data_IF_396520149723
#
_entry.id   IF_396520149723
#
_cell.length_a   1.000
_cell.length_b   1.000
_cell.length_c   1.000
_cell.angle_alpha   90.00
_cell.angle_beta   90.00
_cell.angle_gamma   90.00
#
_symmetry.space_group_name_H-M   'P 1'
#
loop_
_entity.id
_entity.type
_entity.pdbx_description
1 polymer ?
#
# COMPACT_ATOMS: atom_id res chain seq x y z
N UNK A 1 9.42 6.36 29.48
CA UNK A 1 10.43 4.99 29.89
C UNK A 1 11.78 5.35 30.01
N UNK A 2 12.67 4.24 30.85
CA UNK A 2 13.82 4.02 31.17
C UNK A 2 14.24 3.25 29.94
N UNK A 3 15.13 3.64 28.79
CA UNK A 3 15.67 3.06 27.67
C UNK A 3 17.17 2.44 27.59
N UNK A 4 17.26 2.14 28.62
CA UNK A 4 18.88 1.91 29.65
C UNK A 4 18.96 0.21 29.05
N UNK A 5 17.90 -0.53 29.34
CA UNK A 5 17.85 -2.47 29.24
C UNK A 5 16.85 -2.71 28.44
N UNK A 6 16.59 -2.35 27.02
CA UNK A 6 15.64 -2.64 26.24
C UNK A 6 15.84 -3.42 25.72
N UNK A 7 17.17 -4.20 25.42
CA UNK A 7 17.45 -5.81 24.58
C UNK A 7 16.67 -7.23 25.73
N UNK A 8 17.06 -6.59 27.05
CA UNK A 8 16.29 -7.78 27.90
C UNK A 8 14.38 -8.15 27.18
N UNK A 9 14.33 -7.02 26.97
CA UNK A 9 12.79 -6.95 26.68
C UNK A 9 12.66 -7.44 25.25
N UNK A 10 13.72 -6.91 24.24
CA UNK A 10 13.85 -7.70 22.76
C UNK A 10 13.71 -9.16 22.93
N UNK A 11 14.27 -9.40 23.80
CA UNK A 11 14.38 -10.98 23.90
C UNK A 11 13.78 -11.87 24.93
N UNK A 12 12.91 -10.97 25.79
CA UNK A 12 11.88 -11.77 25.81
C UNK A 12 10.82 -12.73 25.19
N UNK A 13 10.54 -13.71 26.04
CA UNK A 13 10.02 -14.71 25.34
C UNK A 13 8.35 -13.94 24.92
N UNK A 14 7.53 -13.78 25.32
CA UNK A 14 6.50 -13.04 24.96
C UNK A 14 6.96 -12.26 23.69
N UNK A 15 7.85 -11.53 23.57
CA UNK A 15 8.10 -10.49 22.68
C UNK A 15 8.50 -11.36 21.64
N UNK A 16 9.35 -12.34 21.42
CA UNK A 16 9.84 -13.25 20.79
C UNK A 16 9.04 -14.15 20.07
N UNK A 17 7.90 -14.34 20.91
CA UNK A 17 6.53 -15.50 20.48
C UNK A 17 5.59 -14.70 19.33
N UNK A 18 5.22 -13.14 19.94
CA UNK A 18 5.11 -12.02 18.78
C UNK A 18 5.21 -12.09 17.20
N UNK A 19 6.75 -11.91 17.93
CA UNK A 19 7.67 -11.78 16.11
C UNK A 19 7.90 -13.11 15.45
N UNK A 20 8.24 -14.02 16.45
CA UNK A 20 7.53 -15.22 14.80
C UNK A 20 5.93 -15.33 14.51
N UNK A 21 5.37 -15.57 15.08
CA UNK A 21 3.95 -15.61 15.08
C UNK A 21 3.87 -14.57 13.29
N UNK A 22 4.07 -13.40 13.49
CA UNK A 22 4.15 -12.42 12.60
C UNK A 22 5.07 -12.29 11.68
N UNK A 23 5.76 -12.64 11.68
CA UNK A 23 7.09 -13.47 10.62
C UNK A 23 6.49 -14.67 9.85
N UNK A 24 5.90 -15.50 10.20
CA UNK A 24 5.30 -16.36 9.67
C UNK A 24 3.66 -16.55 9.15
N UNK A 25 3.16 -15.44 9.62
CA UNK A 25 1.82 -15.08 9.36
C UNK A 25 2.01 -14.25 8.02
N UNK A 26 3.14 -13.30 7.78
CA UNK A 26 3.55 -12.50 6.60
C UNK A 26 3.96 -13.76 5.34
N UNK A 27 4.34 -14.83 5.61
CA UNK A 27 4.60 -15.86 4.51
C UNK A 27 6.02 -15.11 3.61
N UNK A 28 6.43 -14.68 3.85
CA UNK A 28 7.38 -13.58 3.21
C UNK A 28 8.68 -14.74 2.40
N UNK A 29 9.24 -14.05 1.05
CA UNK A 29 10.23 -14.84 0.47
C UNK A 29 11.29 -14.91 1.15
N UNK A 30 12.03 -16.03 0.41
CA UNK A 30 13.64 -16.36 1.37
C UNK A 30 14.52 -15.26 1.23
N UNK A 31 15.52 -14.86 2.15
CA UNK A 31 16.75 -14.54 1.89
C UNK A 31 17.74 -14.91 1.61
N UNK A 32 19.18 -14.35 1.22
CA UNK A 32 20.25 -14.88 0.62
C UNK A 32 20.54 -16.31 1.27
N UNK A 33 19.93 -16.91 2.51
CA UNK A 33 20.37 -18.09 3.19
C UNK A 33 19.23 -19.51 2.26
N UNK A 34 18.04 -18.61 1.97
CA UNK A 34 17.25 -19.55 1.04
C UNK A 34 16.39 -20.78 1.93
N UNK A 35 16.69 -20.21 3.34
CA UNK A 35 15.67 -20.35 4.67
C UNK A 35 14.07 -19.92 4.36
N UNK A 36 12.93 -20.87 4.08
CA UNK A 36 12.03 -20.55 4.44
C UNK A 36 11.00 -20.33 5.49
N UNK A 37 9.96 -19.48 5.75
CA UNK A 37 9.50 -19.01 6.83
C UNK A 37 8.73 -20.08 7.69
N UNK A 38 8.52 -21.01 6.86
CA UNK A 38 8.06 -22.70 7.83
C UNK A 38 9.07 -23.38 8.12
N UNK A 39 10.56 -23.14 8.07
CA UNK A 39 11.43 -23.87 8.66
C UNK A 39 11.99 -22.83 9.63
N UNK A 40 11.83 -22.05 10.24
CA UNK A 40 12.28 -20.74 11.08
C UNK A 40 12.07 -21.38 12.64
N UNK A 41 10.77 -22.26 12.74
CA UNK A 41 10.28 -22.68 14.08
C UNK A 41 11.39 -23.60 14.61
N UNK A 42 11.81 -24.80 13.76
CA UNK A 42 13.21 -25.50 13.64
C UNK A 42 14.42 -25.20 14.23
N UNK A 43 14.65 -24.15 13.36
CA UNK A 43 15.56 -23.19 13.10
C UNK A 43 16.20 -22.51 15.01
N UNK A 44 14.89 -22.19 15.02
CA UNK A 44 14.88 -21.69 16.68
C UNK A 44 15.35 -22.32 17.77
N UNK A 45 14.21 -23.46 17.71
CA UNK A 45 14.85 -24.48 18.51
C UNK A 45 15.81 -25.03 18.62
N UNK A 46 16.39 -24.95 17.50
CA UNK A 46 18.16 -25.23 17.33
C UNK A 46 18.57 -24.19 18.13
N UNK A 47 18.79 -23.36 17.47
CA UNK A 47 19.76 -22.08 17.44
C UNK A 47 19.55 -20.65 18.21
N UNK A 48 17.93 -20.87 18.79
CA UNK A 48 17.19 -19.87 19.30
C UNK A 48 18.42 -19.03 20.79
N UNK A 49 18.87 -20.06 21.49
CA UNK A 49 19.83 -19.95 22.44
C UNK A 49 20.97 -19.27 22.79
N UNK A 50 22.03 -19.54 20.91
CA UNK A 50 22.93 -19.23 20.61
C UNK A 50 23.01 -17.35 20.12
N UNK A 51 21.61 -17.65 19.39
CA UNK A 51 21.09 -16.08 18.64
C UNK A 51 20.91 -14.72 19.74
N UNK A 52 20.06 -15.64 21.09
CA UNK A 52 20.18 -14.74 22.10
C UNK A 52 21.61 -14.57 22.39
N UNK A 53 22.31 -15.07 22.68
CA UNK A 53 23.60 -14.84 23.63
C UNK A 53 24.47 -13.46 22.91
N UNK A 54 24.47 -14.31 21.38
CA UNK A 54 24.61 -13.52 20.04
C UNK A 54 24.34 -12.17 20.84
N UNK A 55 23.08 -11.62 20.27
CA UNK A 55 22.73 -10.36 20.45
C UNK A 55 23.29 -9.48 21.98
N UNK A 56 22.75 -10.34 22.73
CA UNK A 56 23.43 -9.62 23.90
C UNK A 56 24.81 -9.44 24.65
N UNK A 57 26.12 -10.04 23.80
CA UNK A 57 27.25 -10.09 23.54
C UNK A 57 27.96 -9.08 22.42
N UNK A 58 27.08 -8.28 21.90
CA UNK A 58 27.11 -7.92 20.27
C UNK A 58 27.60 -8.64 19.36
N UNK A 59 28.10 -9.74 19.29
CA UNK A 59 28.71 -10.71 18.42
C UNK A 59 27.50 -11.21 17.33
N UNK A 60 25.94 -10.54 17.65
CA UNK A 60 25.19 -11.23 15.99
C UNK A 60 25.34 -10.27 14.81
N UNK A 61 25.55 -11.16 13.53
CA UNK A 61 26.01 -10.27 12.40
C UNK A 61 24.99 -11.15 11.52
N UNK A 62 24.41 -9.72 11.16
CA UNK A 62 22.87 -9.85 10.25
C UNK A 62 23.51 -10.18 9.02
N UNK A 63 23.22 -11.22 7.88
CA UNK A 63 22.81 -11.25 6.78
C UNK A 63 23.09 -10.36 5.65
N UNK A 64 23.45 -10.14 4.40
CA UNK A 64 23.17 -9.07 3.74
C UNK A 64 22.03 -9.35 3.36
N UNK A 65 21.10 -8.74 2.95
CA UNK A 65 20.11 -8.67 2.13
C UNK A 65 20.02 -9.08 0.76
N UNK A 66 18.89 -10.22 0.21
CA UNK A 66 19.23 -10.21 -1.12
C UNK A 66 18.54 -9.35 -2.36
N UNK A 67 18.93 -8.82 -3.13
CA UNK A 67 18.45 -7.55 -4.13
C UNK A 67 16.98 -8.07 -4.82
N UNK A 68 15.80 -7.84 -4.41
CA UNK A 68 15.03 -7.90 -5.89
C UNK A 68 14.11 -6.66 -6.85
N UNK A 69 14.42 -6.81 -7.94
CA UNK A 69 13.77 -5.71 -8.56
C UNK A 69 12.48 -5.70 -8.96
N UNK A 70 11.91 -5.05 -8.88
CA UNK A 70 10.23 -4.97 -8.78
C UNK A 70 10.15 -3.96 -9.83
N UNK A 71 9.68 -3.88 -11.03
CA UNK A 71 9.39 -3.06 -11.80
C UNK A 71 7.81 -1.33 -11.50
N UNK A 72 8.22 -0.47 -11.95
CA UNK A 72 6.82 0.28 -11.41
C UNK A 72 6.23 0.53 -12.35
N UNK A 73 5.53 0.85 -11.75
CA UNK A 73 3.94 1.22 -13.44
C UNK A 73 4.45 2.34 -14.47
N UNK A 74 5.31 3.23 -13.64
CA UNK A 74 5.81 4.32 -14.59
C UNK A 74 7.17 4.14 -15.49
N UNK A 75 7.45 2.84 -15.59
CA UNK A 75 8.77 2.03 -16.29
C UNK A 75 9.92 1.55 -15.76
N UNK A 76 10.23 2.84 -14.64
CA UNK A 76 10.87 2.44 -13.41
C UNK A 76 11.54 1.41 -12.66
N UNK A 77 12.73 1.16 -12.09
CA UNK A 77 12.48 -0.39 -11.40
C UNK A 77 12.72 -0.04 -9.64
N UNK A 78 12.35 -0.78 -8.89
CA UNK A 78 12.22 -0.45 -7.69
C UNK A 78 12.80 -1.49 -6.63
N UNK A 79 14.01 -1.41 -6.37
CA UNK A 79 14.85 -2.35 -5.84
C UNK A 79 14.41 -2.94 -4.31
N UNK A 80 13.64 -3.96 -3.92
CA UNK A 80 13.59 -4.45 -2.67
C UNK A 80 15.13 -5.25 -2.46
N UNK A 81 15.14 -4.78 -0.81
CA UNK A 81 16.09 -5.93 0.16
C UNK A 81 15.23 -7.08 1.02
N UNK A 82 15.61 -8.13 0.28
CA UNK A 82 14.73 -9.53 1.01
C UNK A 82 15.88 -10.09 2.43
N UNK A 83 15.78 -9.22 3.51
CA UNK A 83 16.20 -10.13 4.62
C UNK A 83 15.82 -11.72 5.14
N UNK A 84 17.41 -12.32 5.41
CA UNK A 84 16.95 -13.72 5.80
C UNK A 84 15.68 -13.66 7.02
N UNK A 85 15.40 -14.93 6.70
CA UNK A 85 13.61 -14.84 7.98
C UNK A 85 13.92 -15.19 9.49
N UNK A 86 15.59 -15.20 9.79
CA UNK A 86 16.18 -14.56 11.00
C UNK A 86 15.95 -13.70 10.99
N UNK A 87 16.48 -12.83 10.31
CA UNK A 87 16.85 -11.14 10.31
C UNK A 87 15.86 -11.13 10.20
N UNK A 88 14.77 -11.20 9.74
CA UNK A 88 13.20 -10.51 9.52
C UNK A 88 12.44 -10.99 11.38
N UNK A 89 12.57 -11.65 11.42
CA UNK A 89 12.29 -12.00 13.12
C UNK A 89 13.06 -11.61 14.17
N UNK A 90 14.34 -11.02 13.92
CA UNK A 90 15.03 -10.22 15.22
C UNK A 90 14.53 -8.39 14.28
N UNK A 91 14.56 -8.41 13.34
CA UNK A 91 14.10 -6.72 13.04
C UNK A 91 12.27 -6.28 13.73
N UNK A 92 11.93 -7.76 13.42
CA UNK A 92 10.59 -7.69 13.98
C UNK A 92 10.27 -7.48 15.70
N UNK A 93 10.90 -8.42 16.45
CA UNK A 93 11.31 -8.25 17.79
C UNK A 93 11.83 -6.78 18.30
N UNK A 94 12.77 -6.13 17.51
CA UNK A 94 13.30 -4.84 17.67
C UNK A 94 12.35 -3.86 17.47
N UNK A 95 11.55 -4.17 16.89
CA UNK A 95 10.40 -2.72 16.16
C UNK A 95 8.83 -2.82 17.20
N UNK A 96 8.89 -3.73 17.33
CA UNK A 96 7.80 -4.35 18.58
C UNK A 96 8.01 -3.50 19.57
N UNK A 97 9.27 -3.46 20.60
CA UNK A 97 9.68 -3.00 21.32
C UNK A 97 10.38 -1.31 21.45
N UNK A 98 10.69 -1.19 20.31
CA UNK A 98 10.59 0.41 19.52
C UNK A 98 9.77 1.52 19.26
N UNK A 99 8.62 0.79 18.67
CA UNK A 99 7.40 1.07 18.13
C UNK A 99 6.59 1.78 19.18
N UNK A 100 6.60 1.67 20.14
CA UNK A 100 6.05 2.42 21.28
C UNK A 100 6.46 3.61 21.68
N UNK A 101 7.66 3.77 21.96
CA UNK A 101 8.41 4.70 22.66
C UNK A 101 8.84 5.58 21.81
N UNK A 102 8.33 5.37 20.19
CA UNK A 102 8.85 6.83 19.39
C UNK A 102 7.29 6.94 18.77
N UNK A 103 6.05 6.22 19.14
CA UNK A 103 4.75 6.39 18.69
C UNK A 103 4.10 7.45 20.29
N UNK A 104 4.80 7.97 21.05
CA UNK A 104 5.00 9.52 21.93
C UNK A 104 5.22 10.27 21.15
N UNK A 105 6.36 10.00 20.13
CA UNK A 105 6.82 11.40 19.08
C UNK A 105 6.78 11.76 18.51
N UNK A 106 5.96 10.80 17.92
CA UNK A 106 5.31 11.17 16.66
C UNK A 106 3.94 12.38 16.49
N UNK A 107 4.43 13.24 15.31
CA UNK A 107 3.55 13.86 14.94
C UNK A 107 2.09 13.19 15.14
N UNK A 108 1.20 13.78 15.05
CA UNK A 108 -0.43 13.77 14.69
C UNK A 108 -0.75 13.56 13.16
N UNK A 109 -0.01 14.39 12.48
CA UNK A 109 -0.34 14.17 11.04
C UNK A 109 0.79 13.45 10.38
N UNK A 110 1.43 12.61 11.21
CA UNK A 110 2.16 11.46 10.51
C UNK A 110 1.13 10.35 10.60
N UNK A 111 0.97 9.46 9.15
CA UNK A 111 -0.27 8.16 9.38
C UNK A 111 0.72 7.01 8.88
N UNK A 112 1.69 7.10 8.08
CA UNK A 112 2.18 6.10 7.87
C UNK A 112 2.92 5.03 8.77
N UNK A 113 2.81 3.70 7.85
CA UNK A 113 3.46 2.89 9.31
C UNK A 113 3.41 2.86 10.45
N UNK A 114 2.39 2.98 11.02
CA UNK A 114 1.89 3.83 12.58
C UNK A 114 0.73 2.32 12.96
N UNK A 115 0.71 1.89 13.62
CA UNK A 115 -0.19 1.33 14.75
C UNK A 115 -1.04 2.28 15.09
N UNK A 116 -2.64 1.97 14.30
CA UNK A 116 -4.25 2.68 14.48
C UNK A 116 -3.94 3.29 13.64
N UNK A 117 -2.98 4.07 12.70
CA UNK A 117 -2.90 4.74 11.52
C UNK A 117 -3.08 4.66 10.31
N UNK A 118 -4.53 5.01 9.41
CA UNK A 118 -4.15 4.59 7.89
C UNK A 118 -4.43 5.44 6.84
N UNK A 119 -4.47 5.73 5.96
CA UNK A 119 -4.52 6.28 4.88
C UNK A 119 -5.82 7.23 4.81
N UNK A 120 -6.45 6.61 4.85
CA UNK A 120 -7.91 7.16 5.05
C UNK A 120 -7.92 8.63 6.12
N UNK A 121 -7.54 8.09 7.44
CA UNK A 121 -7.41 9.18 8.02
C UNK A 121 -6.61 10.37 7.62
N UNK A 122 -5.85 9.82 7.31
CA UNK A 122 -4.79 11.15 6.46
C UNK A 122 -5.54 12.00 5.32
N UNK A 123 -5.94 11.50 4.45
CA UNK A 123 -6.97 11.76 3.31
C UNK A 123 -8.07 13.00 3.92
N UNK A 124 -8.89 12.50 5.24
CA UNK A 124 -9.84 12.96 5.80
C UNK A 124 -8.77 14.10 6.57
N UNK A 125 -8.00 14.18 7.07
CA UNK A 125 -7.12 15.85 7.73
C UNK A 125 -6.63 16.45 6.69
N UNK A 126 -6.22 15.99 5.68
CA UNK A 126 -6.02 17.12 4.29
C UNK A 126 -7.36 17.81 3.93
N UNK A 127 -8.36 16.83 4.07
CA UNK A 127 -9.55 17.65 3.25
C UNK A 127 -9.71 18.55 4.40
N UNK A 128 -9.36 18.57 5.90
CA UNK A 128 -9.76 19.82 6.91
C UNK A 128 -9.16 20.92 6.83
N UNK A 129 -7.99 20.48 6.21
CA UNK A 129 -7.10 21.74 6.19
C UNK A 129 -7.26 22.42 4.56
N UNK A 130 -7.79 21.84 3.97
CA UNK A 130 -7.75 22.18 2.52
C UNK A 130 -8.95 23.38 2.32
N UNK A 131 -10.47 22.82 3.17
CA UNK A 131 -11.80 23.03 4.05
C UNK A 131 -11.65 24.23 4.66
N UNK A 132 -10.20 24.54 5.76
CA UNK A 132 -9.86 25.83 6.34
C UNK A 132 -8.99 26.74 5.63
N UNK A 133 -9.38 26.77 4.17
CA UNK A 133 -8.98 28.18 3.80
C UNK A 133 -7.50 27.62 2.96
N UNK A 134 -6.75 26.54 3.20
CA UNK A 134 -5.46 26.11 3.01
C UNK A 134 -5.70 25.30 1.71
N UNK A 135 -5.45 26.22 0.56
CA UNK A 135 -6.17 25.81 -0.68
C UNK A 135 -4.80 25.48 -1.65
N UNK A 136 -3.73 26.30 -1.70
CA UNK A 136 -1.78 26.40 -2.35
C UNK A 136 -1.79 24.52 -1.64
N UNK A 137 -0.94 23.52 -2.34
CA UNK A 137 -0.83 22.48 -1.95
C UNK A 137 0.83 22.40 -2.39
N UNK A 138 1.63 22.13 -1.17
CA UNK A 138 3.22 21.73 -1.76
C UNK A 138 3.03 20.22 -1.72
N UNK A 139 3.59 19.64 -2.55
CA UNK A 139 3.61 18.06 -2.86
C UNK A 139 4.88 17.76 -3.15
N UNK A 140 5.54 17.09 -1.53
CA UNK A 140 7.07 16.98 -1.90
C UNK A 140 7.11 15.63 -2.20
N UNK A 141 7.79 15.18 -3.10
CA UNK A 141 8.35 13.46 -2.92
C UNK A 141 10.05 13.61 -3.07
N UNK A 142 10.59 12.59 -2.14
CA UNK A 142 11.72 12.55 -2.00
C UNK A 142 12.37 11.57 -3.18
N UNK A 143 13.47 12.08 -3.26
CA UNK A 143 14.45 10.58 -4.31
C UNK A 143 14.83 9.37 -3.72
N UNK A 144 14.54 8.58 -4.35
CA UNK A 144 14.68 7.11 -3.50
C UNK A 144 15.15 7.42 -1.90
N UNK A 145 14.37 7.82 -1.35
CA UNK A 145 14.42 7.95 0.08
C UNK A 145 14.82 6.95 0.64
N UNK A 146 14.67 5.51 0.85
CA UNK A 146 15.52 4.57 1.74
C UNK A 146 16.92 4.19 1.27
N UNK A 147 16.94 4.30 -0.46
CA UNK A 147 18.41 4.56 -0.57
C UNK A 147 19.43 5.51 -0.51
N UNK A 148 19.31 6.74 0.06
CA UNK A 148 20.12 7.64 0.74
C UNK A 148 19.90 8.06 2.14
N UNK A 149 19.81 7.72 3.08
CA UNK A 149 19.25 8.28 3.99
C UNK A 149 20.96 7.91 4.84
N UNK A 150 21.43 9.01 5.23
CA UNK A 150 22.83 9.10 6.05
C UNK A 150 22.88 7.89 7.44
N UNK A 151 23.28 6.73 7.43
CA UNK A 151 23.49 6.20 8.67
C UNK A 151 23.56 7.03 10.02
N UNK A 152 24.30 7.49 9.72
CA UNK A 152 25.56 8.48 11.13
C UNK A 152 24.29 9.20 11.94
N UNK A 153 23.65 10.29 10.64
CA UNK A 153 22.66 10.77 10.99
C UNK A 153 21.34 10.52 11.83
N UNK A 154 21.23 9.09 11.20
CA UNK A 154 19.79 8.47 11.71
C UNK A 154 20.49 7.90 13.33
N UNK A 155 21.48 7.48 13.47
CA UNK A 155 21.79 6.86 14.41
C UNK A 155 22.05 7.82 15.84
N UNK A 156 22.02 8.93 15.49
CA UNK A 156 22.35 9.77 15.78
C UNK A 156 20.90 10.69 16.55
N UNK A 157 19.59 10.50 16.12
CA UNK A 157 18.93 10.92 15.78
C UNK A 157 18.35 9.71 16.85
N UNK A 158 18.37 8.49 16.56
CA UNK A 158 17.71 7.17 17.75
C UNK A 158 18.83 7.28 19.42
N UNK A 159 19.91 7.47 18.68
CA UNK A 159 20.74 8.08 20.07
C UNK A 159 20.49 8.72 20.99
N UNK A 160 19.34 9.80 20.81
CA UNK A 160 18.37 10.58 21.89
C UNK A 160 17.21 10.65 22.17
N UNK A 161 16.96 9.12 21.85
CA UNK A 161 15.87 8.39 22.82
C UNK A 161 16.31 7.46 23.25
N UNK A 162 16.89 6.73 22.63
CA UNK A 162 17.52 4.96 23.11
C UNK A 162 18.86 5.55 23.65
N UNK A 163 18.98 5.00 25.20
CA UNK A 163 19.87 4.56 25.71
C UNK A 163 21.11 3.34 25.71
N UNK A 164 20.29 2.19 25.23
CA UNK A 164 20.50 0.54 25.14
C UNK A 164 21.77 0.82 23.72
N UNK A 165 22.99 0.39 24.43
CA UNK A 165 24.07 0.54 23.44
C UNK A 165 23.78 -0.77 23.03
N UNK A 166 23.52 -1.69 23.27
CA UNK A 166 23.10 -3.08 22.37
C UNK A 166 21.94 -3.15 21.88
N UNK A 167 20.75 -2.55 21.82
CA UNK A 167 20.13 -2.03 20.52
C UNK A 167 20.46 -0.88 19.89
N UNK A 168 21.32 0.05 19.99
CA UNK A 168 21.71 0.84 18.97
C UNK A 168 23.19 0.24 18.35
N UNK A 169 23.64 -1.03 18.83
CA UNK A 169 24.62 -1.74 17.58
C UNK A 169 24.05 -2.73 16.76
N UNK A 170 23.13 -3.55 17.56
CA UNK A 170 22.34 -4.09 16.56
C UNK A 170 21.85 -3.27 15.28
N UNK A 171 20.76 -2.15 15.57
CA UNK A 171 20.57 -1.56 15.19
C UNK A 171 21.37 -0.48 13.87
N UNK A 172 23.15 -0.19 14.13
CA UNK A 172 23.81 -0.10 13.36
C UNK A 172 23.99 -1.10 12.12
N UNK A 173 24.19 -2.42 13.09
CA UNK A 173 24.56 -3.79 12.07
C UNK A 173 23.38 -3.99 10.72
N UNK A 174 22.43 -3.91 11.41
CA UNK A 174 20.90 -3.98 10.05
C UNK A 174 21.48 -2.98 9.08
N UNK A 175 21.96 -1.49 9.34
CA UNK A 175 22.16 -0.30 8.49
C UNK A 175 23.35 -0.90 7.53
N UNK A 176 24.39 -1.56 8.00
CA UNK A 176 25.73 -1.60 7.37
C UNK A 176 25.66 -3.44 6.44
N UNK A 177 24.51 -3.91 6.73
CA UNK A 177 24.43 -5.28 6.41
C UNK A 177 24.85 -5.84 5.34
N UNK A 178 25.12 -4.38 4.40
CA UNK A 178 25.13 -5.20 2.85
C UNK A 178 24.22 -5.61 2.19
N UNK A 179 24.28 -5.66 0.51
CA UNK A 179 23.12 -6.28 -0.14
C UNK A 179 23.82 -7.28 -1.15
N UNK A 180 23.56 -8.54 -1.28
CA UNK A 180 23.61 -9.37 -2.24
C UNK A 180 22.75 -9.69 -3.96
N UNK A 181 23.83 -9.12 -4.76
CA UNK A 181 23.31 -9.44 -5.95
C UNK A 181 23.79 -9.88 -6.70
N UNK A 182 22.59 -11.04 -7.78
CA UNK A 182 23.25 -12.36 -8.08
C UNK A 182 24.48 -12.93 -7.67
N UNK A 183 24.60 -13.05 -6.34
CA UNK A 183 25.81 -13.72 -5.77
C UNK A 183 26.56 -13.03 -5.29
N UNK A 184 27.00 -11.79 -5.93
CA UNK A 184 28.11 -10.97 -5.20
C UNK A 184 27.57 -9.81 -4.49
N UNK A 185 28.08 -9.12 -3.17
CA UNK A 185 28.25 -8.51 -1.94
C UNK A 185 28.83 -7.17 -2.41
N UNK A 186 27.91 -6.29 -2.33
CA UNK A 186 27.85 -4.44 -2.11
C UNK A 186 27.75 -4.63 -0.88
N UNK A 187 28.75 -3.30 0.14
CA UNK A 187 28.80 -2.86 1.08
C UNK A 187 27.13 -1.71 0.88
N UNK A 188 26.82 -1.63 1.89
CA UNK A 188 25.74 -0.96 2.27
C UNK A 188 26.13 0.33 3.16
N UNK A 189 26.49 1.26 2.38
CA UNK A 189 27.16 2.94 3.29
C UNK A 189 26.13 3.67 3.51
N UNK A 190 25.46 3.89 2.59
CA UNK A 190 24.29 4.62 2.86
C UNK A 190 22.98 4.06 2.48
N UNK A 191 21.60 4.30 3.14
CA UNK A 191 20.27 3.57 2.98
C UNK A 191 20.08 3.03 3.93
N UNK A 192 18.78 2.51 3.68
CA UNK A 192 17.89 1.28 4.43
C UNK A 192 17.33 0.57 3.63
N UNK A 193 17.69 -1.08 3.78
CA UNK A 193 17.24 -1.79 3.01
C UNK A 193 15.56 -1.76 2.75
N UNK A 194 15.08 -1.83 1.64
CA UNK A 194 13.56 -1.59 1.34
C UNK A 194 13.02 -3.18 2.00
N UNK A 195 12.07 -3.21 2.58
CA UNK A 195 11.74 -4.36 2.80
C UNK A 195 12.34 -5.25 4.25
N UNK A 196 12.84 -4.68 4.92
CA UNK A 196 13.25 -4.99 6.20
C UNK A 196 12.17 -4.69 7.02
N UNK A 197 11.97 -5.54 8.62
CA UNK A 197 10.54 -4.94 9.21
C UNK A 197 10.82 -4.16 10.40
N UNK A 198 12.25 -3.52 10.24
CA UNK A 198 12.59 -2.61 11.00
C UNK A 198 12.53 -0.55 10.13
N UNK A 199 12.45 -1.51 8.98
CA UNK A 199 12.92 -0.24 7.81
C UNK A 199 11.63 0.85 7.88
N UNK A 200 10.64 0.58 8.35
CA UNK A 200 9.47 1.85 7.98
C UNK A 200 9.66 2.64 9.57
N UNK A 201 9.85 1.89 10.71
CA UNK A 201 10.20 2.65 12.00
C UNK A 201 11.46 3.41 11.46
N UNK A 202 12.07 3.48 11.48
CA UNK A 202 13.60 3.86 11.27
C UNK A 202 13.62 5.25 10.13
N UNK A 203 12.40 5.16 8.88
CA UNK A 203 12.06 6.21 8.04
C UNK A 203 11.28 7.46 9.10
N UNK A 204 10.38 6.81 9.68
CA UNK A 204 9.02 7.38 10.51
C UNK A 204 10.28 8.15 11.52
N UNK A 205 11.45 7.62 11.86
CA UNK A 205 12.55 8.43 13.16
C UNK A 205 13.22 9.70 12.31
N UNK A 206 13.62 9.03 10.82
CA UNK A 206 14.48 10.03 10.34
C UNK A 206 13.28 11.58 9.98
N UNK A 207 12.51 11.08 9.55
CA UNK A 207 11.34 12.07 8.98
C UNK A 207 10.81 13.04 9.87
N UNK A 208 10.46 11.78 11.26
CA UNK A 208 10.15 12.99 12.21
C UNK A 208 10.63 14.67 12.94
N UNK A 209 12.13 14.34 12.08
CA UNK A 209 12.68 15.97 12.55
C UNK A 209 12.15 16.97 11.57
N UNK A 210 11.69 16.53 10.55
CA UNK A 210 10.56 17.29 9.33
C UNK A 210 9.29 17.67 9.73
N UNK A 211 8.41 16.52 10.37
CA UNK A 211 7.64 16.90 11.11
C UNK A 211 7.73 18.01 12.12
N UNK A 212 8.81 17.72 13.31
CA UNK A 212 8.94 19.08 14.46
C UNK A 212 9.30 20.16 13.42
N UNK A 213 10.08 19.94 12.72
CA UNK A 213 10.32 21.44 11.68
C UNK A 213 9.39 21.99 10.80
N UNK A 214 8.29 21.42 10.27
CA UNK A 214 6.97 22.14 9.95
C UNK A 214 6.07 22.19 10.97
N UNK A 215 5.82 21.51 12.37
CA UNK A 215 5.36 21.85 13.25
C UNK A 215 5.87 23.33 14.06
N UNK A 216 7.15 23.79 14.15
CA UNK A 216 7.45 24.48 14.37
C UNK A 216 7.14 25.97 13.53
N UNK A 217 7.29 25.56 12.47
CA UNK A 217 6.89 27.05 11.26
C UNK A 217 5.75 27.31 11.39
N UNK A 218 4.37 26.36 11.73
CA UNK A 218 3.21 26.43 12.35
C UNK A 218 2.43 26.01 10.22
N UNK A 219 3.42 24.84 9.88
CA UNK A 219 2.50 24.51 8.66
C UNK A 219 1.32 23.77 8.83
N UNK A 220 0.44 23.38 8.01
CA UNK A 220 -0.53 22.72 7.57
C UNK A 220 0.18 21.71 6.91
N UNK A 221 0.33 20.42 7.60
CA UNK A 221 0.91 19.21 6.57
C UNK A 221 0.14 17.96 7.16
N UNK A 222 0.49 16.74 6.18
CA UNK A 222 -0.01 15.39 6.40
C UNK A 222 0.75 14.71 5.77
N UNK A 223 1.47 13.43 6.21
CA UNK A 223 2.63 12.82 5.67
C UNK A 223 2.63 11.43 6.41
N UNK A 224 2.38 10.95 5.27
CA UNK A 224 2.53 9.41 4.93
C UNK A 224 3.36 8.80 4.56
N UNK A 225 3.99 8.07 5.27
CA UNK A 225 5.51 7.57 5.30
C UNK A 225 6.46 9.04 4.67
N UNK A 226 7.11 8.65 2.97
CA UNK A 226 7.88 9.30 2.19
C UNK A 226 6.92 10.39 1.67
N UNK A 227 5.36 10.16 1.48
CA UNK A 227 4.21 11.00 0.81
C UNK A 227 4.20 11.96 1.70
N UNK A 228 4.60 13.25 1.50
CA UNK A 228 4.47 14.83 2.31
C UNK A 228 3.42 15.55 1.61
N UNK A 229 2.76 16.21 2.22
CA UNK A 229 1.53 17.54 1.44
C UNK A 229 1.66 18.38 2.36
N UNK A 230 1.74 19.74 2.47
CA UNK A 230 1.60 21.15 3.21
C UNK A 230 0.74 22.06 2.59
N UNK A 231 -0.07 22.29 3.53
CA UNK A 231 -0.89 23.03 2.62
C UNK A 231 -1.06 24.29 3.10
N UNK A 232 -1.08 25.59 2.30
CA UNK A 232 -0.56 27.23 2.79
C UNK A 232 -2.08 27.69 1.96
N UNK A 233 -2.38 28.99 2.26
CA UNK A 233 -3.57 29.78 1.66
C UNK A 233 -3.14 30.69 0.72
N UNK A 234 -1.54 30.40 0.25
CA UNK A 234 -1.32 31.74 -1.01
C UNK A 234 -0.06 30.85 -1.55
N UNK A 235 -0.02 31.12 -3.25
CA UNK A 235 0.91 30.32 -4.27
C UNK A 235 2.16 31.08 -3.85
N UNK A 236 2.10 32.33 -3.37
CA UNK A 236 3.78 32.82 -2.84
C UNK A 236 3.97 32.09 -1.82
N UNK A 237 3.05 31.69 -0.49
CA UNK A 237 3.42 31.15 0.36
C UNK A 237 3.49 29.64 0.19
N UNK A 238 3.40 29.19 -0.82
CA UNK A 238 3.61 27.81 -1.29
C UNK A 238 4.95 27.60 -2.22
N UNK A 239 5.05 28.48 -2.45
CA UNK A 239 6.64 28.84 -3.44
C UNK A 239 7.50 29.10 -2.25
N UNK A 240 7.38 29.19 -1.88
CA UNK A 240 8.32 29.91 0.00
C UNK A 240 8.68 28.91 0.08
N UNK A 241 7.44 28.21 1.25
CA UNK A 241 7.64 27.00 1.41
C UNK A 241 8.15 25.66 0.93
N UNK A 242 7.84 25.32 -0.47
CA UNK A 242 8.72 24.44 -1.12
C UNK A 242 10.23 25.03 -0.96
N UNK A 243 10.56 25.72 -1.45
CA UNK A 243 12.08 26.03 -1.43
C UNK A 243 12.68 26.06 0.05
N UNK A 244 11.97 26.25 1.43
CA UNK A 244 12.44 26.55 2.46
C UNK A 244 12.51 24.92 3.21
N UNK A 245 11.20 24.77 2.38
CA UNK A 245 11.66 23.03 3.70
C UNK A 245 12.22 22.29 2.62
N UNK A 246 12.61 22.00 1.16
CA UNK A 246 13.38 21.62 0.33
C UNK A 246 14.78 21.45 0.66
N UNK A 247 15.03 22.92 0.95
CA UNK A 247 16.78 23.22 1.68
C UNK A 247 16.56 22.61 3.05
N UNK A 248 15.60 22.58 3.77
CA UNK A 248 16.27 22.02 5.43
C UNK A 248 16.03 20.55 5.01
N UNK A 249 15.63 19.73 3.83
CA UNK A 249 15.36 18.03 3.63
C UNK A 249 16.74 17.78 3.24
N UNK A 250 17.43 18.73 2.03
CA UNK A 250 18.63 18.51 1.97
C UNK A 250 20.12 19.10 3.01
N UNK A 251 20.04 20.41 3.56
CA UNK A 251 21.08 20.17 4.20
C UNK A 251 20.90 19.71 5.46
N UNK A 252 19.77 19.71 6.21
CA UNK A 252 19.58 19.23 7.34
C UNK A 252 19.48 17.43 7.54
N UNK A 253 18.60 16.95 6.77
CA UNK A 253 18.66 15.71 6.86
C UNK A 253 19.70 14.27 5.90
N UNK A 254 20.28 15.40 5.00
CA UNK A 254 20.80 14.99 3.92
C UNK A 254 20.26 14.28 2.96
N UNK A 255 18.87 14.36 2.93
CA UNK A 255 17.94 13.77 2.20
C UNK A 255 18.39 14.38 0.76
N UNK A 256 17.19 13.94 -0.17
CA UNK A 256 16.91 14.62 -1.80
C UNK A 256 15.75 15.01 -1.95
N UNK A 257 15.22 15.69 -2.51
CA UNK A 257 13.97 16.23 -2.83
C UNK A 257 13.79 15.95 -4.57
N UNK A 258 13.00 15.38 -5.31
CA UNK A 258 12.94 14.94 -6.85
C UNK A 258 12.36 16.24 -6.93
N UNK A 259 12.80 17.46 -7.26
CA UNK A 259 12.18 18.46 -8.62
C UNK A 259 11.32 18.21 -9.14
N UNK A 260 11.81 17.11 -9.85
CA UNK A 260 10.58 16.93 -11.46
C UNK A 260 9.42 16.27 -10.74
N UNK A 261 9.11 16.03 -9.91
CA UNK A 261 7.67 15.05 -9.10
C UNK A 261 7.22 15.89 -7.62
N UNK A 262 8.17 16.87 -7.72
CA UNK A 262 7.36 18.00 -6.58
C UNK A 262 7.00 18.85 -7.35
N UNK A 263 5.97 19.84 -6.47
CA UNK A 263 5.06 20.68 -7.03
C UNK A 263 4.34 21.66 -6.18
N UNK A 264 3.93 22.77 -6.59
CA UNK A 264 3.09 23.53 -5.97
C UNK A 264 2.00 23.77 -6.84
N UNK A 265 0.99 23.05 -6.64
CA UNK A 265 -0.51 23.23 -7.03
C UNK A 265 -1.69 23.41 -6.58
N UNK A 266 -3.01 23.36 -6.96
CA UNK A 266 -4.32 23.40 -6.69
C UNK A 266 -4.98 21.54 -5.89
N UNK A 267 -5.71 21.50 -5.29
CA UNK A 267 -5.94 20.47 -5.26
C UNK A 267 -6.30 19.61 -6.31
N UNK A 268 -7.15 20.50 -6.65
CA UNK A 268 -7.78 19.60 -7.93
C UNK A 268 -6.60 18.61 -9.14
N UNK A 269 -5.17 19.16 -9.09
CA UNK A 269 -4.28 18.65 -9.91
C UNK A 269 -3.67 17.56 -9.38
N UNK A 270 -3.93 17.79 -7.43
CA UNK A 270 -3.25 16.93 -6.38
C UNK A 270 -3.84 15.60 -6.73
N UNK A 271 -2.58 14.21 -6.66
CA UNK A 271 -3.19 12.85 -6.20
C UNK A 271 -2.17 12.49 -5.05
N UNK A 272 -3.09 12.69 -4.09
CA UNK A 272 -2.11 12.25 -2.72
C UNK A 272 -3.10 10.49 -2.92
N UNK A 273 -2.24 9.43 -2.00
CA UNK A 273 -2.88 8.24 -1.54
C UNK A 273 -3.78 7.46 -2.69
N UNK A 274 -3.54 7.55 -3.86
CA UNK A 274 -4.59 7.34 -4.73
C UNK A 274 -6.01 7.78 -4.89
N UNK A 275 -6.01 8.63 -4.28
CA UNK A 275 -7.15 9.61 -3.88
C UNK A 275 -6.59 10.91 -5.18
N UNK A 276 -7.88 11.65 -5.60
CA UNK A 276 -7.39 12.89 -5.95
C UNK A 276 -8.99 14.18 -5.54
N UNK A 277 -8.79 15.33 -5.83
CA UNK A 277 -9.30 16.16 -4.80
C UNK A 277 -10.36 16.77 -6.01
N UNK A 278 -11.48 17.71 -5.47
CA UNK A 278 -12.71 18.33 -6.41
C UNK A 278 -13.32 19.41 -5.59
N UNK A 279 -13.33 20.68 -5.98
CA UNK A 279 -14.12 21.33 -5.01
C UNK A 279 -16.04 21.02 -5.71
N UNK A 280 -16.71 20.86 -4.33
CA UNK A 280 -18.17 20.76 -4.99
C UNK A 280 -19.02 21.87 -4.61
N UNK A 281 -19.25 22.72 -5.39
CA UNK A 281 -19.54 23.94 -5.46
C UNK A 281 -21.71 23.85 -4.63
N UNK A 282 -21.69 22.78 -4.29
CA UNK A 282 -22.85 22.54 -3.38
C UNK A 282 -23.01 23.10 -1.89
N UNK A 283 -21.95 22.44 -1.62
CA UNK A 283 -21.78 22.21 -0.42
C UNK A 283 -20.30 23.38 0.28
N UNK A 284 -20.01 23.91 -1.06
CA UNK A 284 -18.57 24.91 -0.73
C UNK A 284 -17.56 24.53 0.01
N UNK A 285 -17.09 23.14 -0.67
CA UNK A 285 -15.79 22.00 0.16
C UNK A 285 -15.22 21.50 -1.20
N UNK A 286 -13.99 21.11 -0.14
CA UNK A 286 -13.08 19.99 -1.26
C UNK A 286 -13.60 18.90 -0.86
N UNK A 287 -13.93 17.89 -1.38
CA UNK A 287 -14.13 16.30 -1.00
C UNK A 287 -12.90 15.49 -2.12
N UNK A 288 -12.82 14.20 -1.38
CA UNK A 288 -11.88 13.04 -2.14
C UNK A 288 -12.65 12.58 -3.23
N UNK A 289 -12.40 11.68 -4.32
CA UNK A 289 -12.71 10.67 -5.00
C UNK A 289 -11.20 10.08 -5.82
N UNK A 290 -11.56 8.80 -5.76
CA UNK A 290 -10.81 7.95 -6.15
C UNK A 290 -9.85 8.54 -7.73
N UNK A 291 -8.46 8.86 -7.83
CA UNK A 291 -7.96 9.44 -8.78
C UNK A 291 -8.20 8.68 -9.93
N UNK A 292 -7.83 9.32 -11.34
CA UNK A 292 -8.10 8.56 -12.53
C UNK A 292 -7.48 7.48 -12.71
N UNK A 293 -5.70 7.76 -12.37
CA UNK A 293 -4.69 6.59 -12.72
C UNK A 293 -5.69 5.17 -11.85
N UNK A 294 -5.86 5.67 -10.57
CA UNK A 294 -6.37 4.51 -9.48
C UNK A 294 -7.74 4.03 -10.21
N UNK A 295 -8.13 4.48 -10.93
CA UNK A 295 -9.65 4.22 -11.80
C UNK A 295 -9.01 2.87 -12.80
N UNK A 296 -7.87 3.67 -13.25
CA UNK A 296 -7.62 3.00 -14.69
C UNK A 296 -6.82 1.70 -14.41
N UNK A 297 -6.66 1.73 -12.96
CA UNK A 297 -5.56 0.21 -12.52
C UNK A 297 -6.76 -0.81 -12.05
N UNK A 298 -7.81 -0.05 -11.46
CA UNK A 298 -8.64 -0.86 -10.98
C UNK A 298 -9.58 -1.74 -12.64
N UNK A 299 -9.58 -0.74 -13.62
CA UNK A 299 -10.34 -1.57 -15.06
C UNK A 299 -9.14 -2.48 -15.67
N UNK A 300 -7.91 -1.81 -15.40
CA UNK A 300 -7.45 -3.20 -16.17
C UNK A 300 -6.99 -4.10 -15.02
N UNK A 301 -7.40 -4.13 -13.98
CA UNK A 301 -7.38 -5.41 -13.53
C UNK A 301 -9.08 -6.10 -12.96
N UNK A 302 -9.51 -5.31 -13.55
CA UNK A 302 -10.78 -6.08 -14.06
C UNK A 302 -11.16 -6.68 -15.30
N UNK A 303 -10.27 -5.82 -15.92
CA UNK A 303 -10.22 -6.63 -17.51
C UNK A 303 -9.75 -8.25 -17.15
N UNK A 304 -8.77 -8.24 -16.84
CA UNK A 304 -7.47 -9.40 -16.14
C UNK A 304 -8.44 -10.07 -16.13
N UNK A 305 -9.19 -10.19 -14.03
CA UNK A 305 -10.36 -11.00 -13.77
C UNK A 305 -11.44 -11.45 -14.58
N UNK A 306 -11.42 -10.79 -15.46
CA UNK A 306 -13.03 -11.10 -16.18
C UNK A 306 -12.29 -11.02 -17.99
N UNK A 307 -11.20 -11.99 -17.49
CA UNK A 307 -10.69 -11.99 -19.15
C UNK A 307 -11.38 -13.64 -19.96
N UNK A 308 -12.23 -13.95 -21.29
CA UNK A 308 -12.71 -14.99 -21.38
C UNK A 308 -11.73 -16.28 -21.89
N UNK A 309 -10.80 -15.81 -22.38
CA UNK A 309 -9.88 -16.99 -22.27
C UNK A 309 -8.80 -17.63 -20.92
N UNK A 310 -9.34 -16.80 -19.29
CA UNK A 310 -8.57 -17.79 -18.60
C UNK A 310 -9.63 -19.05 -18.58
N UNK A 311 -8.98 -20.32 -18.29
CA UNK A 311 -9.29 -21.53 -18.19
C UNK A 311 -9.88 -21.65 -16.94
N UNK A 312 -10.90 -20.79 -16.14
CA UNK A 312 -11.20 -20.65 -15.01
C UNK A 312 -12.40 -21.00 -15.14
N UNK A 313 -13.14 -21.56 -13.83
CA UNK A 313 -14.94 -21.28 -13.62
C UNK A 313 -15.72 -20.35 -13.36
N UNK A 314 -16.69 -19.71 -14.23
CA UNK A 314 -17.57 -18.63 -13.55
C UNK A 314 -17.71 -18.12 -12.38
N UNK A 315 -17.83 -19.25 -11.68
CA UNK A 315 -17.56 -18.73 -10.17
C UNK A 315 -16.57 -18.53 -9.56
N UNK A 316 -15.49 -18.84 -9.75
CA UNK A 316 -14.22 -18.61 -9.69
C UNK A 316 -14.13 -17.10 -9.96
N UNK A 317 -13.82 -16.94 -11.20
CA UNK A 317 -14.28 -15.30 -11.72
C UNK A 317 -15.01 -14.65 -10.85
N UNK A 318 -16.29 -14.64 -10.44
CA UNK A 318 -16.68 -13.94 -9.39
C UNK A 318 -16.14 -13.99 -8.39
N UNK A 319 -15.88 -15.00 -7.32
CA UNK A 319 -15.20 -14.82 -6.21
C UNK A 319 -13.94 -14.15 -6.10
N UNK A 320 -13.16 -14.15 -7.13
CA UNK A 320 -11.87 -13.21 -7.16
C UNK A 320 -12.18 -12.40 -7.21
N UNK A 321 -13.35 -11.62 -8.37
CA UNK A 321 -13.59 -10.39 -8.72
C UNK A 321 -14.46 -9.52 -7.09
N UNK A 322 -14.92 -10.30 -6.71
CA UNK A 322 -15.74 -9.79 -5.05
C UNK A 322 -14.91 -9.59 -4.29
N UNK A 323 -13.76 -10.63 -4.37
CA UNK A 323 -12.56 -10.02 -3.52
C UNK A 323 -11.79 -9.05 -3.81
N UNK A 324 -11.75 -8.65 -4.83
CA UNK A 324 -11.19 -6.98 -5.66
C UNK A 324 -11.71 -6.01 -5.32
N UNK A 325 -13.17 -6.38 -5.46
CA UNK A 325 -13.87 -5.21 -5.63
C UNK A 325 -14.32 -4.78 -4.36
N UNK A 326 -14.54 -5.26 -3.13
CA UNK A 326 -14.52 -5.24 -1.69
C UNK A 326 -13.19 -4.78 -1.49
N UNK A 327 -12.18 -4.81 -1.63
CA UNK A 327 -10.94 -4.44 -1.27
C UNK A 327 -10.61 -3.34 -1.75
N UNK A 328 -10.81 -3.46 -2.90
CA UNK A 328 -11.30 -1.76 -3.47
C UNK A 328 -12.33 -0.47 -3.13
N UNK A 329 -12.91 -0.94 -2.58
CA UNK A 329 -14.43 -0.07 -2.05
C UNK A 329 -13.96 -0.02 -0.75
N UNK A 330 -13.46 -0.62 -0.01
CA UNK A 330 -13.25 -0.64 1.67
C UNK A 330 -12.10 0.37 1.73
N UNK A 331 -10.84 0.67 0.51
CA UNK A 331 -10.19 1.53 0.49
C UNK A 331 -10.44 2.77 0.52
N UNK A 332 -11.48 3.11 -0.28
CA UNK A 332 -11.69 4.11 -1.39
C UNK A 332 -12.93 5.06 -0.88
N UNK A 333 -13.83 3.99 0.19
CA UNK A 333 -15.64 4.14 0.23
C UNK A 333 -15.32 5.98 1.32
N UNK A 334 -14.45 6.41 1.41
CA UNK A 334 -14.24 7.76 1.92
C UNK A 334 -14.67 9.06 0.81
N UNK A 335 -14.45 8.71 -0.67
CA UNK A 335 -14.14 9.53 -1.42
C UNK A 335 -15.96 8.86 -2.17
N UNK A 336 -15.98 10.47 -2.78
CA UNK A 336 -17.18 10.11 -3.64
C UNK A 336 -17.16 9.62 -4.64
N UNK A 337 -18.00 8.11 -4.84
CA UNK A 337 -17.76 7.51 -5.86
C UNK A 337 -19.06 6.48 -6.10
N UNK A 338 -20.09 7.11 -5.86
CA UNK A 338 -21.56 6.62 -6.32
C UNK A 338 -21.85 6.80 -8.07
N UNK A 339 -21.67 7.28 -8.51
CA UNK A 339 -21.50 7.48 -10.45
C UNK A 339 -20.79 6.08 -10.83
N UNK A 340 -19.55 6.51 -10.12
CA UNK A 340 -18.44 5.47 -10.35
C UNK A 340 -18.20 4.33 -10.26
N UNK A 341 -19.42 3.89 -9.25
CA UNK A 341 -19.50 2.14 -8.87
C UNK A 341 -21.01 2.01 -10.24
N UNK A 342 -21.64 2.65 -10.35
CA UNK A 342 -22.42 2.13 -10.99
C UNK A 342 -22.23 2.15 -12.44
N UNK A 343 -21.05 3.24 -13.07
CA UNK A 343 -20.64 2.56 -14.29
C UNK A 343 -19.71 1.55 -14.33
N UNK A 344 -18.58 1.11 -13.52
CA UNK A 344 -18.09 -0.17 -12.95
C UNK A 344 -18.86 -1.29 -12.77
N UNK A 345 -20.00 -1.38 -12.55
CA UNK A 345 -21.32 -2.41 -12.31
C UNK A 345 -21.77 -2.40 -13.62
N UNK A 346 -22.23 -1.81 -14.56
CA UNK A 346 -22.34 -1.81 -16.26
C UNK A 346 -21.18 -2.40 -16.38
N UNK A 347 -19.83 -2.32 -16.65
CA UNK A 347 -18.80 -2.62 -17.11
C UNK A 347 -18.19 -4.14 -16.51
N UNK A 348 -18.78 -4.51 -15.20
CA UNK A 348 -18.40 -5.86 -15.16
C UNK A 348 -19.52 -6.21 -15.52
N UNK A 349 -21.16 -6.28 -15.53
CA UNK A 349 -22.13 -7.20 -15.81
C UNK A 349 -21.77 -7.51 -17.25
N UNK A 350 -21.32 -6.44 -18.24
CA UNK A 350 -20.91 -6.57 -19.39
C UNK A 350 -20.06 -7.35 -20.20
N UNK A 351 -19.03 -7.48 -19.17
CA UNK A 351 -18.09 -8.43 -19.18
C UNK A 351 -18.44 -10.10 -18.86
N UNK A 352 -18.98 -10.05 -17.60
CA UNK A 352 -19.80 -11.28 -18.00
C UNK A 352 -20.27 -12.30 -18.45
N UNK A 353 -21.20 -11.14 -18.93
CA UNK A 353 -21.95 -11.82 -20.24
C UNK A 353 -21.20 -12.34 -20.91
N UNK A 354 -20.07 -11.91 -21.88
CA UNK A 354 -19.41 -12.42 -22.25
C UNK A 354 -18.49 -13.39 -22.14
N UNK A 355 -18.23 -13.61 -20.93
CA UNK A 355 -18.24 -14.83 -20.18
C UNK A 355 -18.34 -15.94 -20.55
N UNK A 356 -20.18 -15.71 -20.08
CA UNK A 356 -21.03 -16.48 -19.66
C UNK A 356 -20.92 -17.14 -20.96
N UNK A 357 -21.14 -16.31 -22.08
CA UNK A 357 -21.34 -16.42 -23.60
C UNK A 357 -20.28 -17.31 -24.12
N UNK A 358 -19.27 -17.13 -23.76
CA UNK A 358 -17.73 -18.14 -23.66
C UNK A 358 -18.09 -19.79 -23.53
N UNK A 359 -18.59 -19.10 -22.58
CA UNK A 359 -18.40 -21.06 -21.96
C UNK A 359 -19.56 -21.95 -22.47
N UNK A 360 -20.64 -21.29 -23.01
CA UNK A 360 -21.89 -22.15 -23.69
C UNK A 360 -21.05 -22.53 -24.75
N UNK A 361 -20.51 -22.45 -25.15
CA UNK A 361 -19.48 -23.02 -26.29
C UNK A 361 -20.08 -23.35 -27.95
N UNK A 362 -21.19 -23.95 -27.62
CA UNK A 362 -21.66 -24.33 -29.36
C UNK A 362 -23.10 -23.42 -29.42
N UNK A 363 -23.71 -23.47 -30.32
CA UNK A 363 -24.67 -22.79 -30.93
C UNK A 363 -26.06 -23.46 -30.22
N UNK A 364 -26.20 -25.22 -29.86
CA UNK A 364 -27.05 -25.83 -29.35
C UNK A 364 -27.09 -25.04 -27.84
N UNK A 365 -25.88 -25.90 -27.18
CA UNK A 365 -25.66 -25.04 -25.58
C UNK A 365 -26.43 -23.48 -25.58
N UNK A 366 -26.05 -23.10 -26.28
CA UNK A 366 -26.36 -21.05 -26.05
C UNK A 366 -27.62 -21.04 -26.39
N UNK A 367 -28.51 -21.95 -27.37
CA UNK A 367 -29.70 -21.90 -27.16
C UNK A 367 -30.73 -22.57 -25.86
N UNK A 368 -30.02 -23.88 -25.93
CA UNK A 368 -30.59 -24.38 -24.28
C UNK A 368 -30.59 -23.99 -23.28
N UNK A 369 -28.87 -22.94 -23.24
CA UNK A 369 -29.16 -22.39 -21.38
C UNK A 369 -29.77 -20.72 -21.91
N UNK A 370 -30.17 -20.63 -23.25
CA UNK A 370 -31.11 -18.94 -23.05
C UNK A 370 -32.75 -19.53 -22.78
N UNK A 371 -33.00 -20.45 -23.22
CA UNK A 371 -34.32 -21.36 -23.00
C UNK A 371 -34.28 -21.77 -21.33
N UNK A 372 -33.11 -22.03 -21.02
CA UNK A 372 -33.18 -21.99 -19.58
C UNK A 372 -33.43 -20.60 -18.45
N UNK A 373 -33.26 -19.61 -19.29
CA UNK A 373 -33.19 -18.27 -18.43
C UNK A 373 -34.64 -17.67 -19.12
N UNK A 374 -35.38 -18.59 -19.38
CA UNK A 374 -36.88 -17.53 -19.93
C UNK A 374 -36.73 -16.96 -21.24
N UNK A 375 -35.73 -17.58 -21.79
CA UNK A 375 -35.78 -16.48 -23.34
C UNK A 375 -36.70 -17.70 -24.47
N UNK A 376 -37.80 -16.61 -25.21
CA UNK A 376 -38.34 -17.29 -26.30
C UNK A 376 -37.42 -18.40 -27.16
N UNK A 377 -38.23 -19.62 -27.42
CA UNK A 377 -37.14 -20.69 -27.98
C UNK A 377 -37.14 -19.98 -29.48
N UNK A 378 -37.35 -19.18 -29.94
CA UNK A 378 -37.48 -18.58 -31.01
C UNK A 378 -36.79 -17.62 -31.32
N UNK A 379 -36.31 -16.65 -30.10
CA UNK A 379 -35.45 -15.58 -29.92
C UNK A 379 -34.10 -16.42 -29.72
N UNK A 380 -33.84 -17.39 -28.40
CA UNK A 380 -33.40 -18.22 -28.09
C UNK A 380 -32.04 -18.71 -29.75
N UNK A 381 -32.75 -19.77 -30.08
CA UNK A 381 -32.26 -19.76 -31.50
C UNK A 381 -31.69 -18.86 -32.74
N UNK A 382 -32.46 -17.46 -32.87
CA UNK A 382 -31.95 -16.72 -33.68
C UNK A 382 -30.49 -15.75 -32.67
N UNK A 383 -30.51 -15.78 -31.32
CA UNK A 383 -29.08 -15.51 -30.85
C UNK A 383 -28.08 -16.27 -31.08
N UNK A 384 -28.35 -17.54 -30.70
CA UNK A 384 -27.57 -18.63 -30.40
C UNK A 384 -26.46 -18.66 -32.07
N UNK A 385 -27.54 -18.67 -32.83
CA UNK A 385 -26.50 -18.75 -34.00
C UNK A 385 -25.96 -16.97 -34.67
N UNK A 386 -25.69 -16.55 -33.79
CA UNK A 386 -24.81 -14.93 -33.94
C UNK A 386 -23.49 -15.14 -34.60
N UNK A 387 -22.98 -16.32 -33.97
CA UNK A 387 -21.37 -16.32 -33.54
C UNK A 387 -21.25 -16.08 -32.60
N UNK A 388 -19.43 -15.75 -32.67
CA UNK A 388 -18.76 -15.28 -31.81
C UNK A 388 -18.93 -14.12 -31.44
N UNK A 389 -19.23 -12.50 -31.61
CA UNK A 389 -19.47 -11.50 -31.67
C UNK A 389 -19.66 -10.92 -30.15
N UNK A 390 -19.39 -11.75 -29.09
CA UNK A 390 -18.89 -11.24 -27.94
C UNK A 390 -19.68 -9.80 -27.14
N UNK A 391 -18.90 -8.88 -27.68
CA UNK A 391 -19.13 -7.87 -27.23
C UNK A 391 -20.54 -7.03 -27.79
N UNK A 392 -21.14 -7.35 -29.06
CA UNK A 392 -22.77 -6.79 -29.41
C UNK A 392 -23.39 -7.48 -28.75
N UNK A 393 -23.47 -9.10 -28.52
CA UNK A 393 -24.23 -9.86 -27.70
C UNK A 393 -24.10 -9.32 -26.35
N UNK A 394 -23.23 -9.35 -25.75
CA UNK A 394 -23.50 -8.92 -24.35
C UNK A 394 -24.50 -7.63 -24.04
N UNK A 395 -24.56 -6.82 -25.42
CA UNK A 395 -25.59 -5.24 -25.09
C UNK A 395 -26.99 -5.78 -25.62
N UNK A 396 -27.36 -7.46 -26.20
CA UNK A 396 -28.45 -7.68 -26.91
C UNK A 396 -29.45 -8.03 -25.63
N UNK A 397 -30.37 -6.99 -25.84
CA UNK A 397 -31.80 -6.97 -24.97
C UNK A 397 -32.06 -8.34 -24.57
N UNK A 398 -32.15 -9.48 -25.12
CA UNK A 398 -32.16 -10.73 -24.81
C UNK A 398 -30.93 -11.84 -23.73
N UNK A 399 -30.20 -10.91 -24.09
CA UNK A 399 -29.30 -11.36 -23.22
C UNK A 399 -28.81 -10.91 -22.04
N UNK A 400 -29.31 -9.15 -21.79
CA UNK A 400 -29.29 -8.66 -20.79
C UNK A 400 -30.96 -9.31 -19.76
N UNK A 401 -31.55 -9.63 -20.32
CA UNK A 401 -32.75 -10.31 -19.86
C UNK A 401 -32.64 -11.44 -19.04
N UNK A 402 -31.83 -12.25 -19.87
CA UNK A 402 -31.32 -13.87 -19.60
C UNK A 402 -30.57 -13.60 -18.72
N UNK A 403 -28.75 -12.75 -18.51
CA UNK A 403 -28.13 -13.05 -17.65
C UNK A 403 -28.69 -11.47 -16.81
N UNK A 404 -29.77 -11.12 -16.09
CA UNK A 404 -30.04 -9.98 -15.38
C UNK A 404 -29.22 -9.76 -14.30
N UNK A 405 -29.58 -8.37 -13.91
CA UNK A 405 -28.39 -8.08 -12.95
C UNK A 405 -29.05 -9.33 -11.57
N UNK A 406 -30.37 -9.57 -10.85
CA UNK A 406 -30.34 -9.93 -9.93
C UNK A 406 -30.25 -11.34 -10.26
N UNK A 407 -29.99 -12.20 -11.19
CA UNK A 407 -29.35 -13.42 -11.84
C UNK A 407 -27.86 -13.32 -11.31
N UNK A 408 -27.41 -12.16 -11.92
CA UNK A 408 -25.65 -12.25 -11.22
C UNK A 408 -25.60 -12.09 -9.74
N UNK A 409 -26.31 -11.54 -9.02
CA UNK A 409 -26.41 -11.38 -7.67
C UNK A 409 -27.05 -12.52 -7.17
N UNK A 410 -27.76 -13.39 -7.60
CA UNK A 410 -27.94 -14.57 -7.16
C UNK A 410 -26.84 -15.49 -7.42
N UNK A 411 -26.57 -15.28 -8.65
CA UNK A 411 -24.97 -16.20 -8.77
C UNK A 411 -23.76 -16.00 -7.50
N UNK A 412 -23.41 -14.95 -6.87
CA UNK A 412 -22.98 -14.29 -6.15
C UNK A 412 -22.09 -12.91 -6.17
N UNK A 413 -22.90 -12.74 -7.56
CA UNK A 413 -21.94 -11.10 -7.34
C UNK A 413 -22.21 -9.91 -6.74
N UNK A 414 -21.24 -9.00 -6.19
CA UNK A 414 -21.55 -8.13 -5.33
C UNK A 414 -21.48 -6.90 -6.55
N UNK A 415 -22.73 -6.11 -5.96
CA UNK A 415 -22.69 -4.86 -6.77
C UNK A 415 -21.79 -4.07 -6.13
N UNK A 416 -20.69 -2.91 -6.62
CA UNK A 416 -20.04 -2.02 -6.15
C UNK A 416 -21.22 -0.92 -5.53
N UNK A 417 -21.87 -0.47 -6.26
CA UNK A 417 -22.80 0.39 -5.84
C UNK A 417 -23.42 0.21 -4.41
N UNK A 418 -24.09 -0.95 -4.42
CA UNK A 418 -24.84 -1.47 -3.27
C UNK A 418 -24.10 -1.58 -1.63
N UNK A 419 -22.64 -2.11 -2.18
CA UNK A 419 -21.65 -2.12 -1.01
C UNK A 419 -20.66 -1.08 -0.87
N UNK A 420 -20.71 0.00 -1.63
CA UNK A 420 -19.82 0.81 -1.47
C UNK A 420 -21.40 1.69 -0.41
N UNK A 421 -22.88 1.98 -0.72
CA UNK A 421 -23.65 2.57 -0.53
C UNK A 421 -23.49 2.16 1.53
N UNK A 422 -23.90 0.65 1.39
CA UNK A 422 -23.65 0.13 2.81
C UNK A 422 -22.26 0.29 3.74
N UNK A 423 -21.17 0.60 2.80
CA UNK A 423 -19.99 0.97 3.70
C UNK A 423 -19.73 2.82 4.04
N UNK A 424 -20.30 3.60 3.18
CA UNK A 424 -20.57 4.45 2.93
C UNK A 424 -21.16 5.40 4.46
N UNK A 425 -21.75 4.84 5.15
CA UNK A 425 -21.93 5.40 6.55
C UNK A 425 -21.32 4.56 7.55
N UNK A 426 -20.14 4.05 7.44
CA UNK A 426 -19.79 3.73 8.94
C UNK A 426 -17.89 3.36 8.95
N UNK A 427 -17.69 5.59 8.80
CA UNK A 427 -16.44 5.67 8.82
C UNK A 427 -16.88 6.43 10.81
#
# INVERSE_FOLDING_TARGET
MDTSSLMEQILSSDNLNIAYLQVVRNKGAEGVDGMKYTELGEHLAKNGKIIKEQLRTRKYKPQPVRRVEIPKPDGGIRNLGVPTVTDRFIQQAIAQVLTPIYEEQFHDHSYGFRPNRCAQQAILTALDMMNDGNDWIVDIDLEKFFDTVNHDKLMTIIGRTIKDGDVISIVRKYLVSGIMIDDEYEDSIVGTPQGGNLSPLLANIMLNELDKEMEKRGLNFVRYADDCIIMVGSEMSANRVMRNISRFIEEKLGLKVNMTKSKVDRPRGLKYLGFGFYFDPRVHQFKAKPHAKSVAKFKKRMKELTCRSWGVSNSYKVEKLNQFIRGWINYFKIGSMKTLCRELDGNIRYRLRMCIWKHWKTPQNRAKNLMKLDVPRWAAFKIAYCGDRYARLAHNGWIQKAISTKRLTSFGLVSMLDYYTERCGTC
#
